data_IF_989105704031
#
_entry.id   IF_989105704031
#
_cell.length_a   1.000
_cell.length_b   1.000
_cell.length_c   1.000
_cell.angle_alpha   90.00
_cell.angle_beta   90.00
_cell.angle_gamma   90.00
#
_symmetry.space_group_name_H-M   'P 1'
#
loop_
_entity.id
_entity.type
_entity.pdbx_description
1 polymer ?
2 water ?
#
# COMPACT_ATOMS: atom_id res chain seq x y z
N UNK A 1 10.08 -5.02 -17.93
CA UNK A 1 9.54 -3.76 -17.34
C UNK A 1 10.64 -2.69 -17.25
N UNK A 2 10.24 -1.43 -17.26
CA UNK A 2 11.20 -0.34 -17.11
C UNK A 2 10.96 0.23 -15.71
N UNK A 3 11.98 0.15 -14.84
CA UNK A 3 11.90 0.65 -13.46
C UNK A 3 11.70 2.16 -13.49
N UNK A 4 11.03 2.69 -12.47
CA UNK A 4 10.83 4.13 -12.42
C UNK A 4 11.23 4.50 -11.01
N UNK A 5 11.83 5.67 -10.84
CA UNK A 5 12.22 6.09 -9.51
C UNK A 5 10.96 6.51 -8.74
N UNK A 6 11.03 6.46 -7.42
CA UNK A 6 9.91 6.85 -6.59
C UNK A 6 9.74 8.37 -6.65
N UNK A 7 8.57 8.83 -7.08
CA UNK A 7 8.35 10.27 -7.19
C UNK A 7 7.43 10.89 -6.14
N UNK A 8 6.96 10.09 -5.19
CA UNK A 8 6.06 10.59 -4.16
C UNK A 8 6.18 9.75 -2.90
N UNK A 9 5.71 10.30 -1.77
CA UNK A 9 5.72 9.59 -0.50
C UNK A 9 7.12 9.06 -0.18
N UNK A 10 8.14 9.85 -0.49
CA UNK A 10 9.53 9.43 -0.31
C UNK A 10 10.05 9.18 1.10
N UNK A 11 9.48 9.84 2.10
CA UNK A 11 9.98 9.66 3.46
C UNK A 11 9.19 8.65 4.29
N UNK A 12 8.29 7.93 3.63
CA UNK A 12 7.46 6.94 4.30
C UNK A 12 8.35 5.93 5.03
N UNK A 13 8.00 5.66 6.28
CA UNK A 13 8.74 4.74 7.14
C UNK A 13 8.88 3.33 6.57
N UNK A 14 10.12 2.90 6.39
CA UNK A 14 10.39 1.58 5.86
C UNK A 14 10.08 0.52 6.91
N UNK A 15 10.07 0.94 8.17
CA UNK A 15 9.83 0.03 9.28
C UNK A 15 8.37 -0.12 9.67
N UNK A 16 7.60 0.96 9.53
CA UNK A 16 6.19 0.95 9.93
C UNK A 16 5.21 0.76 8.79
N UNK A 17 5.62 1.11 7.58
CA UNK A 17 4.72 1.02 6.45
C UNK A 17 5.24 0.08 5.37
N UNK A 18 6.50 0.21 5.00
CA UNK A 18 7.02 -0.70 4.01
C UNK A 18 8.16 -0.21 3.15
N UNK A 19 8.77 -1.16 2.46
CA UNK A 19 9.91 -0.92 1.57
C UNK A 19 9.48 -1.28 0.17
N UNK A 20 9.47 -0.31 -0.75
CA UNK A 20 9.06 -0.63 -2.12
C UNK A 20 10.12 -1.55 -2.73
N UNK A 21 9.69 -2.60 -3.42
CA UNK A 21 10.64 -3.52 -4.03
C UNK A 21 10.45 -3.50 -5.54
N UNK A 22 9.40 -2.84 -6.00
CA UNK A 22 9.16 -2.75 -7.43
C UNK A 22 8.22 -1.61 -7.77
N UNK A 23 8.64 -0.77 -8.71
CA UNK A 23 7.79 0.32 -9.15
C UNK A 23 7.94 0.45 -10.66
N UNK A 24 6.84 0.32 -11.38
CA UNK A 24 6.87 0.48 -12.82
C UNK A 24 5.57 1.18 -13.18
N UNK A 25 5.38 1.47 -14.46
CA UNK A 25 4.18 2.13 -14.94
C UNK A 25 2.90 1.41 -14.51
N UNK A 26 2.07 2.11 -13.74
CA UNK A 26 0.80 1.57 -13.29
C UNK A 26 0.81 0.40 -12.31
N UNK A 27 1.96 0.10 -11.73
CA UNK A 27 2.05 -1.04 -10.82
C UNK A 27 3.19 -0.91 -9.80
N UNK A 28 2.96 -1.37 -8.58
CA UNK A 28 4.00 -1.30 -7.56
C UNK A 28 3.85 -2.42 -6.54
N UNK A 29 4.98 -2.78 -5.93
CA UNK A 29 5.02 -3.81 -4.91
C UNK A 29 5.84 -3.28 -3.75
N UNK A 30 5.31 -3.46 -2.55
CA UNK A 30 5.96 -2.99 -1.33
C UNK A 30 5.88 -4.11 -0.29
N UNK A 31 6.97 -4.35 0.43
CA UNK A 31 6.97 -5.41 1.43
C UNK A 31 7.11 -4.85 2.83
N UNK A 32 6.57 -5.58 3.80
CA UNK A 32 6.65 -5.14 5.18
C UNK A 32 6.83 -6.34 6.11
N UNK A 33 7.84 -6.24 6.97
CA UNK A 33 8.10 -7.26 7.98
C UNK A 33 7.35 -6.73 9.20
N UNK A 34 6.37 -7.48 9.68
CA UNK A 34 5.62 -7.00 10.84
C UNK A 34 6.47 -7.13 12.10
N UNK A 35 6.34 -6.15 13.00
CA UNK A 35 7.10 -6.13 14.25
C UNK A 35 6.22 -6.13 15.48
N UNK A 36 6.85 -6.38 16.62
CA UNK A 36 6.14 -6.49 17.89
C UNK A 36 5.28 -5.29 18.30
N UNK A 37 5.70 -4.08 17.94
CA UNK A 37 4.93 -2.89 18.31
C UNK A 37 3.58 -2.81 17.60
N UNK A 38 3.43 -3.58 16.53
CA UNK A 38 2.21 -3.62 15.71
C UNK A 38 1.13 -4.53 16.30
N UNK A 39 1.46 -5.25 17.36
CA UNK A 39 0.51 -6.17 17.98
C UNK A 39 -0.61 -5.49 18.77
N UNK A 40 -1.73 -6.18 18.92
CA UNK A 40 -2.84 -5.64 19.68
C UNK A 40 -3.14 -6.50 20.92
N UNK A 41 -2.53 -7.67 21.02
CA UNK A 41 -2.77 -8.56 22.17
C UNK A 41 -1.59 -9.48 22.38
N UNK A 42 -1.67 -10.34 23.40
CA UNK A 42 -0.58 -11.26 23.73
C UNK A 42 -0.43 -12.41 22.75
N UNK A 43 -1.45 -12.63 21.92
CA UNK A 43 -1.38 -13.71 20.95
C UNK A 43 -0.59 -13.29 19.71
N UNK A 44 -0.21 -12.02 19.66
CA UNK A 44 0.59 -11.53 18.55
C UNK A 44 -0.19 -11.05 17.34
N UNK A 45 -1.48 -10.79 17.52
CA UNK A 45 -2.30 -10.32 16.41
C UNK A 45 -1.87 -8.91 16.00
N UNK A 46 -1.54 -8.74 14.72
CA UNK A 46 -1.13 -7.45 14.19
C UNK A 46 -2.35 -6.58 13.86
N UNK A 47 -2.30 -5.33 14.27
CA UNK A 47 -3.41 -4.43 14.01
C UNK A 47 -3.59 -4.21 12.51
N UNK A 48 -4.84 -4.29 12.04
CA UNK A 48 -5.14 -4.11 10.63
C UNK A 48 -4.75 -2.75 10.08
N UNK A 49 -4.54 -1.79 10.97
CA UNK A 49 -4.14 -0.47 10.51
C UNK A 49 -2.80 -0.52 9.81
N UNK A 50 -1.92 -1.41 10.25
CA UNK A 50 -0.61 -1.49 9.61
C UNK A 50 -0.70 -2.15 8.23
N UNK A 51 -1.51 -3.19 8.14
CA UNK A 51 -1.73 -3.89 6.89
C UNK A 51 -2.36 -2.93 5.88
N UNK A 52 -3.31 -2.13 6.36
CA UNK A 52 -3.95 -1.13 5.50
C UNK A 52 -2.93 -0.07 5.06
N UNK A 53 -2.08 0.36 6.00
CA UNK A 53 -1.09 1.37 5.68
C UNK A 53 -0.19 0.86 4.58
N UNK A 54 0.24 -0.39 4.70
CA UNK A 54 1.08 -0.97 3.65
C UNK A 54 0.35 -0.96 2.31
N UNK A 55 -0.90 -1.42 2.30
CA UNK A 55 -1.64 -1.42 1.03
C UNK A 55 -1.83 -0.01 0.45
N UNK A 56 -2.12 0.95 1.32
CA UNK A 56 -2.33 2.37 0.96
C UNK A 56 -1.06 2.89 0.26
N UNK A 57 0.10 2.64 0.86
CA UNK A 57 1.37 3.07 0.31
C UNK A 57 1.63 2.44 -1.06
N UNK A 58 1.32 1.15 -1.23
CA UNK A 58 1.53 0.51 -2.51
C UNK A 58 0.69 1.19 -3.60
N UNK A 59 -0.53 1.53 -3.23
CA UNK A 59 -1.47 2.20 -4.13
C UNK A 59 -0.91 3.56 -4.57
N UNK A 60 -0.34 4.32 -3.63
CA UNK A 60 0.24 5.61 -3.95
C UNK A 60 1.40 5.41 -4.95
N UNK A 61 2.14 4.31 -4.82
CA UNK A 61 3.26 4.07 -5.75
C UNK A 61 2.82 3.50 -7.08
N UNK A 62 1.64 2.90 -7.13
CA UNK A 62 1.15 2.40 -8.40
C UNK A 62 0.82 3.62 -9.27
N UNK A 63 0.47 4.75 -8.63
CA UNK A 63 0.18 5.97 -9.40
C UNK A 63 1.49 6.73 -9.55
N UNK A 64 2.22 6.83 -8.46
CA UNK A 64 3.54 7.45 -8.44
C UNK A 64 3.63 8.83 -9.06
N UNK A 65 2.74 9.71 -8.63
CA UNK A 65 2.70 11.08 -9.09
C UNK A 65 2.96 11.86 -7.81
N UNK A 66 3.82 12.89 -7.84
CA UNK A 66 4.13 13.68 -6.64
C UNK A 66 2.98 14.06 -5.70
N UNK A 67 1.93 14.63 -6.28
CA UNK A 67 0.76 15.08 -5.53
C UNK A 67 -0.34 14.03 -5.27
N UNK A 68 -0.07 12.75 -5.54
CA UNK A 68 -1.14 11.75 -5.34
C UNK A 68 -1.58 11.65 -3.87
N UNK A 69 -2.87 11.45 -3.64
CA UNK A 69 -3.40 11.30 -2.29
C UNK A 69 -4.50 10.26 -2.27
N UNK A 70 -4.78 9.67 -1.12
CA UNK A 70 -5.85 8.67 -1.09
C UNK A 70 -7.16 9.35 -0.67
N UNK A 71 -8.20 9.21 -1.48
CA UNK A 71 -9.47 9.84 -1.16
C UNK A 71 -10.46 8.92 -0.47
N UNK A 72 -10.51 7.69 -0.95
CA UNK A 72 -11.44 6.71 -0.43
C UNK A 72 -10.87 5.32 -0.62
N UNK A 73 -11.31 4.39 0.22
CA UNK A 73 -10.84 3.02 0.13
C UNK A 73 -11.90 2.07 0.68
N UNK A 74 -11.98 0.90 0.09
CA UNK A 74 -12.89 -0.13 0.56
C UNK A 74 -11.95 -1.33 0.71
N UNK A 75 -11.90 -1.93 1.88
CA UNK A 75 -11.00 -3.06 2.07
C UNK A 75 -11.68 -4.18 2.84
N UNK A 76 -11.20 -5.40 2.60
CA UNK A 76 -11.70 -6.59 3.29
C UNK A 76 -10.46 -7.25 3.84
N UNK A 77 -10.49 -7.58 5.12
CA UNK A 77 -9.36 -8.24 5.74
C UNK A 77 -9.77 -9.70 5.64
N UNK A 78 -9.00 -10.48 4.90
CA UNK A 78 -9.35 -11.87 4.64
C UNK A 78 -8.73 -12.90 5.58
N UNK A 79 -7.55 -12.60 6.10
CA UNK A 79 -6.84 -13.50 7.03
C UNK A 79 -6.11 -12.68 8.08
N UNK A 80 -6.08 -13.15 9.34
CA UNK A 80 -5.39 -12.41 10.41
C UNK A 80 -3.89 -12.42 10.19
N UNK A 81 -3.23 -11.34 10.58
CA UNK A 81 -1.78 -11.24 10.41
C UNK A 81 -1.15 -11.34 11.79
N UNK A 82 -0.08 -12.12 11.89
CA UNK A 82 0.60 -12.32 13.17
C UNK A 82 1.99 -11.71 13.15
N UNK A 83 2.44 -11.15 14.27
CA UNK A 83 3.78 -10.55 14.32
C UNK A 83 4.78 -11.57 13.81
N UNK A 84 5.68 -11.13 12.94
CA UNK A 84 6.65 -12.05 12.37
C UNK A 84 6.30 -12.36 10.92
N UNK A 85 5.05 -12.13 10.53
CA UNK A 85 4.64 -12.36 9.15
C UNK A 85 5.34 -11.30 8.29
N UNK A 86 5.72 -11.69 7.08
CA UNK A 86 6.33 -10.78 6.13
C UNK A 86 5.20 -10.61 5.12
N UNK A 87 4.84 -9.37 4.84
CA UNK A 87 3.75 -9.09 3.91
C UNK A 87 4.21 -8.38 2.65
N UNK A 88 3.54 -8.65 1.53
CA UNK A 88 3.85 -7.98 0.27
C UNK A 88 2.55 -7.46 -0.36
N UNK A 89 2.47 -6.16 -0.55
CA UNK A 89 1.30 -5.57 -1.17
C UNK A 89 1.59 -5.36 -2.66
N UNK A 90 0.67 -5.80 -3.51
CA UNK A 90 0.76 -5.65 -4.96
C UNK A 90 -0.40 -4.75 -5.42
N UNK A 91 -0.05 -3.58 -5.94
CA UNK A 91 -1.03 -2.57 -6.37
C UNK A 91 -1.01 -2.29 -7.87
N UNK A 92 -2.19 -2.30 -8.51
CA UNK A 92 -2.27 -2.02 -9.94
C UNK A 92 -3.40 -1.04 -10.26
N UNK A 93 -3.13 -0.05 -11.11
CA UNK A 93 -4.17 0.88 -11.50
C UNK A 93 -5.11 0.07 -12.37
N UNK A 94 -6.39 -0.02 -11.99
CA UNK A 94 -7.33 -0.80 -12.79
C UNK A 94 -8.28 0.09 -13.60
N UNK A 95 -8.30 1.38 -13.27
CA UNK A 95 -9.13 2.33 -14.00
C UNK A 95 -8.46 3.68 -13.96
N UNK A 96 -8.19 4.25 -15.12
CA UNK A 96 -7.58 5.56 -15.14
C UNK A 96 -8.65 6.54 -15.59
N UNK A 97 -9.09 7.37 -14.66
CA UNK A 97 -10.13 8.35 -14.94
C UNK A 97 -9.52 9.75 -14.89
N UNK A 98 -8.41 9.90 -15.60
CA UNK A 98 -7.71 11.17 -15.62
C UNK A 98 -7.01 11.42 -14.30
N UNK A 99 -7.45 12.45 -13.59
CA UNK A 99 -6.86 12.81 -12.31
C UNK A 99 -7.26 11.85 -11.21
N UNK A 100 -8.29 11.04 -11.46
CA UNK A 100 -8.70 10.05 -10.47
C UNK A 100 -8.26 8.70 -11.00
N UNK A 101 -7.69 7.90 -10.10
CA UNK A 101 -7.20 6.57 -10.44
C UNK A 101 -7.78 5.53 -9.47
N UNK A 102 -8.30 4.43 -10.00
CA UNK A 102 -8.83 3.37 -9.14
C UNK A 102 -7.73 2.30 -9.12
N UNK A 103 -7.24 1.99 -7.93
CA UNK A 103 -6.15 1.02 -7.81
C UNK A 103 -6.61 -0.17 -6.98
N UNK A 104 -6.36 -1.37 -7.48
CA UNK A 104 -6.74 -2.55 -6.73
C UNK A 104 -5.47 -2.99 -6.01
N UNK A 105 -5.59 -3.40 -4.76
CA UNK A 105 -4.42 -3.84 -4.03
C UNK A 105 -4.74 -5.13 -3.30
N UNK A 106 -3.78 -6.04 -3.31
CA UNK A 106 -3.94 -7.30 -2.60
C UNK A 106 -2.67 -7.43 -1.79
N UNK A 107 -2.82 -7.76 -0.51
CA UNK A 107 -1.65 -7.92 0.32
C UNK A 107 -1.50 -9.42 0.56
N UNK A 108 -0.29 -9.94 0.32
CA UNK A 108 0.00 -11.37 0.47
C UNK A 108 0.97 -11.72 1.58
N UNK A 109 0.83 -12.94 2.09
CA UNK A 109 1.78 -13.48 3.07
C UNK A 109 2.10 -14.74 2.28
N UNK A 110 3.22 -14.71 1.56
CA UNK A 110 3.60 -15.81 0.68
C UNK A 110 2.48 -15.88 -0.37
N UNK A 111 1.73 -16.97 -0.45
CA UNK A 111 0.67 -17.04 -1.46
C UNK A 111 -0.73 -16.67 -0.98
N UNK A 112 -0.90 -16.54 0.32
CA UNK A 112 -2.20 -16.21 0.88
C UNK A 112 -2.54 -14.72 0.83
N UNK A 113 -3.79 -14.42 0.52
CA UNK A 113 -4.25 -13.04 0.53
C UNK A 113 -4.71 -12.73 1.96
N UNK A 114 -4.21 -11.64 2.55
CA UNK A 114 -4.61 -11.25 3.90
C UNK A 114 -5.47 -9.98 3.83
N UNK A 115 -5.39 -9.25 2.72
CA UNK A 115 -6.21 -8.06 2.53
C UNK A 115 -6.44 -7.81 1.05
N UNK A 116 -7.63 -7.34 0.69
CA UNK A 116 -7.91 -7.00 -0.70
C UNK A 116 -8.70 -5.70 -0.66
N UNK A 117 -8.42 -4.80 -1.59
CA UNK A 117 -9.16 -3.56 -1.56
C UNK A 117 -9.06 -2.72 -2.80
N UNK A 118 -9.95 -1.74 -2.90
CA UNK A 118 -9.96 -0.79 -4.00
C UNK A 118 -9.59 0.55 -3.38
N UNK A 119 -8.62 1.23 -3.96
CA UNK A 119 -8.18 2.53 -3.46
C UNK A 119 -8.42 3.59 -4.54
N UNK A 120 -9.19 4.61 -4.18
CA UNK A 120 -9.54 5.71 -5.09
C UNK A 120 -8.59 6.84 -4.80
N UNK A 121 -7.66 7.03 -5.74
CA UNK A 121 -6.58 8.00 -5.63
C UNK A 121 -6.76 9.22 -6.54
N UNK A 122 -6.27 10.36 -6.06
CA UNK A 122 -6.37 11.61 -6.81
C UNK A 122 -5.04 12.31 -6.98
N UNK A 123 -4.74 12.68 -8.21
CA UNK A 123 -3.52 13.41 -8.49
C UNK A 123 -3.98 14.87 -8.48
N UNK A 124 -3.48 15.63 -7.52
CA UNK A 124 -3.87 17.03 -7.34
C UNK A 124 -2.99 18.01 -8.11
N UNK A 125 -3.55 19.19 -8.38
CA UNK A 125 -2.81 20.24 -9.09
C UNK A 125 -1.62 20.62 -8.21
N UNK A 126 -1.87 20.69 -6.91
CA UNK A 126 -0.84 21.02 -5.95
C UNK A 126 -0.86 20.00 -4.83
N UNK A 127 0.17 20.04 -4.00
CA UNK A 127 0.30 19.12 -2.89
C UNK A 127 -0.87 19.36 -1.95
N UNK A 128 -1.41 18.27 -1.42
CA UNK A 128 -2.56 18.30 -0.54
C UNK A 128 -2.48 19.27 0.63
N UNK A 129 -1.28 19.56 1.12
CA UNK A 129 -1.15 20.49 2.23
C UNK A 129 -0.95 21.92 1.72
N UNK A 130 -1.38 22.18 0.49
CA UNK A 130 -1.27 23.50 -0.13
C UNK A 130 0.17 23.79 -0.46
#
# INVERSE_FOLDING_TARGET
MIPVEQRTHKLTSRILVGKPILIKEGYAEVELETIDEMKVDEKGLVHGGFTFGLADYAAMLAVNEPTVVLGKAEVRFTKPVKVGDKLVAKAKIIEDLGKKKIVEVKVYREEEVVLEGKFYCYVLEKHVLDN
#
